data_IF_391165366832
#
_entry.id   IF_391165366832
#
_cell.length_a   1.000
_cell.length_b   1.000
_cell.length_c   1.000
_cell.angle_alpha   90.00
_cell.angle_beta   90.00
_cell.angle_gamma   90.00
#
_symmetry.space_group_name_H-M   'P 1'
#
loop_
_entity.id
_entity.type
_entity.pdbx_description
1 polymer ?
#
# COMPACT_ATOMS: atom_id res chain seq x y z
N UNK A 1 1.55 19.07 14.81
CA UNK A 1 0.92 17.74 14.20
C UNK A 1 1.65 17.12 13.58
N UNK A 2 1.72 15.85 13.67
CA UNK A 2 2.73 15.23 12.69
C UNK A 2 2.70 14.82 11.44
N UNK A 3 2.40 14.83 10.45
CA UNK A 3 1.86 14.70 8.95
C UNK A 3 2.35 13.58 8.38
N UNK A 4 0.98 13.04 7.86
CA UNK A 4 1.04 11.71 7.40
C UNK A 4 2.40 11.66 6.82
N UNK A 5 3.28 10.31 6.66
CA UNK A 5 4.44 9.82 6.17
C UNK A 5 5.48 10.79 6.45
N UNK A 6 5.57 11.54 7.63
CA UNK A 6 6.66 12.30 7.90
C UNK A 6 8.14 11.32 8.33
N UNK A 7 8.29 10.48 8.86
CA UNK A 7 8.80 9.39 8.75
C UNK A 7 9.38 8.98 7.72
N UNK A 8 8.75 8.46 6.91
CA UNK A 8 9.15 7.93 5.58
C UNK A 8 9.87 9.15 4.86
N UNK A 9 9.15 10.20 4.96
CA UNK A 9 9.86 11.39 4.01
C UNK A 9 11.24 11.87 4.36
N UNK A 10 11.26 12.16 5.78
CA UNK A 10 12.30 12.36 6.60
C UNK A 10 13.57 11.10 6.22
N UNK A 11 13.41 10.17 5.65
CA UNK A 11 14.51 9.38 5.39
C UNK A 11 15.13 9.13 3.88
N UNK A 12 13.98 10.13 3.49
CA UNK A 12 14.61 10.18 1.69
C UNK A 12 15.56 11.33 1.52
N UNK A 13 16.32 11.17 0.39
CA UNK A 13 17.55 12.17 -0.28
C UNK A 13 16.49 13.33 -0.41
N UNK A 14 17.14 14.71 -0.82
CA UNK A 14 16.95 15.92 -1.11
C UNK A 14 16.45 15.30 -2.86
N UNK A 15 17.10 14.81 -4.03
CA UNK A 15 16.66 14.43 -5.33
C UNK A 15 14.86 13.67 -4.57
N UNK A 16 15.00 12.67 -4.02
CA UNK A 16 13.92 11.70 -4.01
C UNK A 16 12.60 12.49 -3.46
N UNK A 17 13.00 13.72 -2.68
CA UNK A 17 11.67 14.91 -1.89
C UNK A 17 11.15 15.23 -2.90
N UNK A 18 12.20 16.15 -3.89
CA UNK A 18 11.98 16.36 -5.24
C UNK A 18 10.83 16.08 -5.95
N UNK A 19 11.22 14.74 -6.13
CA UNK A 19 10.18 14.17 -7.05
C UNK A 19 8.56 13.55 -6.60
N UNK A 20 8.41 13.51 -5.30
CA UNK A 20 7.36 13.87 -4.85
C UNK A 20 6.27 14.87 -4.87
N UNK A 21 6.94 15.57 -5.66
CA UNK A 21 5.99 16.99 -5.77
C UNK A 21 6.06 17.33 -7.07
N UNK A 22 6.77 16.23 -8.21
CA UNK A 22 6.75 16.55 -9.27
C UNK A 22 6.05 16.97 -10.25
N UNK A 23 6.05 17.87 -10.81
CA UNK A 23 5.11 18.69 -11.80
C UNK A 23 5.71 19.30 -13.24
N UNK A 24 5.91 18.13 -14.03
CA UNK A 24 7.04 18.51 -14.82
C UNK A 24 6.13 19.19 -16.50
N UNK A 25 4.93 19.44 -16.09
CA UNK A 25 4.21 20.27 -17.70
C UNK A 25 2.88 20.21 -17.28
N UNK A 26 2.60 21.72 -17.67
CA UNK A 26 0.83 21.74 -18.29
C UNK A 26 0.21 20.77 -18.95
N UNK A 27 -1.06 20.33 -17.95
CA UNK A 27 -1.58 18.99 -18.80
C UNK A 27 -2.71 19.87 -19.49
N UNK A 28 -3.26 20.87 -19.49
CA UNK A 28 -4.35 21.27 -20.38
C UNK A 28 -4.52 21.05 -22.00
N UNK A 29 -5.34 20.26 -22.28
CA UNK A 29 -5.49 19.70 -23.69
C UNK A 29 -4.57 18.92 -24.09
N UNK A 30 -3.89 18.13 -23.30
CA UNK A 30 -2.61 17.29 -23.44
C UNK A 30 -3.34 15.57 -23.92
N UNK A 31 -2.94 14.71 -24.78
CA UNK A 31 -3.54 13.59 -25.68
C UNK A 31 -2.80 12.34 -25.29
N UNK A 32 -2.13 12.05 -23.93
CA UNK A 32 -1.65 10.72 -23.37
C UNK A 32 -2.00 9.42 -23.91
N UNK A 33 -1.82 8.84 -24.59
CA UNK A 33 -1.86 7.04 -24.86
C UNK A 33 -3.09 6.27 -23.33
N UNK A 34 -1.92 6.93 -22.67
CA UNK A 34 -2.68 6.24 -21.38
C UNK A 34 -2.47 7.23 -20.27
N UNK A 35 -4.03 7.74 -19.50
CA UNK A 35 -3.42 8.29 -18.25
C UNK A 35 -4.30 7.82 -17.21
N UNK A 36 -3.15 7.75 -16.28
CA UNK A 36 -2.88 7.27 -14.65
C UNK A 36 -3.42 8.72 -14.08
N UNK A 37 -4.61 8.53 -12.98
CA UNK A 37 -5.14 9.14 -11.93
C UNK A 37 -5.12 8.53 -10.56
N UNK A 38 -4.75 9.15 -10.00
CA UNK A 38 -3.88 8.67 -8.39
C UNK A 38 -2.36 8.67 -8.18
N UNK A 39 -1.84 9.18 -7.47
CA UNK A 39 -0.30 9.18 -7.26
C UNK A 39 -0.02 8.34 -6.06
N UNK A 40 -1.04 7.56 -5.66
CA UNK A 40 -0.65 5.94 -4.91
C UNK A 40 0.28 5.13 -5.25
N UNK A 41 0.81 4.38 -4.46
CA UNK A 41 1.68 2.77 -5.26
C UNK A 41 1.55 2.45 -6.03
N UNK A 42 0.03 2.15 -6.20
CA UNK A 42 -0.97 1.71 -7.29
C UNK A 42 -0.84 2.48 -8.81
N UNK A 43 -0.97 3.51 -8.89
CA UNK A 43 -0.79 4.44 -9.59
C UNK A 43 0.38 4.64 -10.29
N UNK A 44 1.39 4.54 -9.03
CA UNK A 44 2.75 4.58 -9.63
C UNK A 44 3.16 3.52 -10.61
N UNK A 45 3.00 2.94 -10.03
CA UNK A 45 3.62 1.39 -10.66
C UNK A 45 2.59 0.87 -11.68
N UNK A 46 1.62 1.41 -11.91
CA UNK A 46 1.00 1.04 -13.43
C UNK A 46 1.06 1.52 -14.15
N UNK A 47 1.34 3.16 -14.10
CA UNK A 47 2.24 4.04 -14.68
C UNK A 47 3.57 3.74 -15.16
N UNK A 48 3.96 3.08 -14.51
CA UNK A 48 5.90 2.60 -14.87
C UNK A 48 5.26 1.18 -15.77
N UNK A 49 4.73 0.17 -15.24
CA UNK A 49 4.71 -0.93 -16.06
C UNK A 49 3.71 -0.60 -17.67
N UNK A 50 2.96 0.85 -17.44
CA UNK A 50 2.68 1.13 -18.74
C UNK A 50 3.61 1.23 -19.84
N UNK A 51 4.56 2.28 -19.33
CA UNK A 51 5.67 2.34 -19.74
C UNK A 51 7.29 1.33 -20.57
N UNK A 52 7.01 0.95 -19.60
CA UNK A 52 7.73 -0.29 -19.30
C UNK A 52 7.21 -1.53 -20.78
N UNK A 53 5.88 -1.18 -20.86
CA UNK A 53 5.08 -2.13 -21.75
C UNK A 53 4.84 -1.23 -23.00
N UNK A 54 5.67 0.15 -23.63
CA UNK A 54 5.35 0.52 -24.74
C UNK A 54 4.26 0.98 -24.92
N UNK A 55 3.40 1.31 -23.94
CA UNK A 55 2.03 1.81 -23.84
C UNK A 55 1.99 2.95 -24.60
N UNK A 56 2.93 3.89 -25.14
CA UNK A 56 3.11 5.37 -26.02
C UNK A 56 3.30 6.23 -24.30
N UNK A 57 2.59 7.43 -24.87
CA UNK A 57 2.88 8.46 -23.56
C UNK A 57 2.15 8.25 -22.78
N UNK A 58 2.27 8.17 -21.79
CA UNK A 58 1.95 7.84 -20.21
C UNK A 58 1.86 9.33 -19.46
N UNK A 59 0.39 9.75 -18.97
CA UNK A 59 0.62 10.46 -17.82
C UNK A 59 0.19 10.65 -17.09
N UNK A 60 0.74 10.83 -15.69
CA UNK A 60 0.23 10.53 -14.30
C UNK A 60 -0.36 11.85 -13.63
N UNK A 61 -1.71 11.82 -13.04
CA UNK A 61 -1.98 12.83 -12.58
C UNK A 61 -2.47 12.82 -10.89
N UNK A 62 -2.14 13.65 -10.18
CA UNK A 62 -2.27 13.23 -8.68
C UNK A 62 -2.57 14.85 -7.72
N UNK A 63 -3.84 15.00 -7.01
CA UNK A 63 -4.57 15.74 -6.65
C UNK A 63 -3.48 16.82 -5.60
N UNK A 64 -2.69 16.14 -4.88
CA UNK A 64 -1.53 16.30 -3.92
C UNK A 64 -0.37 16.29 -4.24
N UNK A 65 0.41 15.35 -3.48
CA UNK A 65 2.04 15.22 -3.97
C UNK A 65 2.02 13.56 -3.96
N UNK A 66 2.59 12.81 -4.67
CA UNK A 66 2.80 11.72 -4.82
C UNK A 66 2.82 10.81 -3.36
N UNK A 67 2.30 10.07 -3.22
CA UNK A 67 2.28 8.90 -1.85
C UNK A 67 1.28 9.59 -0.60
N UNK A 68 0.86 10.67 -1.45
CA UNK A 68 -0.05 12.05 0.17
C UNK A 68 -1.25 10.84 0.82
N UNK A 69 -1.65 9.99 0.48
CA UNK A 69 -2.99 9.42 0.41
C UNK A 69 -2.03 8.07 1.79
N UNK A 70 -3.22 6.89 1.37
CA UNK A 70 -2.98 5.59 2.51
C UNK A 70 -1.60 5.28 2.05
N UNK A 71 -0.89 5.33 1.01
CA UNK A 71 0.69 5.16 0.64
C UNK A 71 1.75 5.33 1.61
N UNK A 72 1.62 6.79 1.66
CA UNK A 72 2.57 7.45 3.27
C UNK A 72 2.18 6.96 3.98
N UNK A 73 1.09 6.98 4.61
CA UNK A 73 0.53 6.42 5.88
C UNK A 73 1.12 5.18 6.54
N UNK A 74 0.88 4.19 5.06
CA UNK A 74 1.44 2.56 5.85
C UNK A 74 2.73 2.07 6.10
N UNK A 75 2.92 1.35 6.62
CA UNK A 75 4.04 0.30 7.65
C UNK A 75 4.86 0.23 6.92
N UNK A 76 4.86 -0.01 5.01
CA UNK A 76 5.56 -0.63 3.96
C UNK A 76 5.83 -2.13 4.50
N UNK A 77 5.21 -2.93 4.85
CA UNK A 77 5.47 -4.24 5.13
C UNK A 77 4.67 -4.84 4.05
N UNK A 78 5.66 -6.01 3.12
CA UNK A 78 5.39 -6.88 2.22
C UNK A 78 5.92 -8.37 2.75
N UNK A 79 4.61 -8.72 3.51
CA UNK A 79 3.95 -10.05 4.37
C UNK A 79 2.97 -10.82 3.79
N UNK A 80 2.66 -11.63 2.40
CA UNK A 80 2.24 -12.72 2.34
C UNK A 80 1.60 -14.02 3.04
N UNK A 81 2.99 -14.04 3.44
CA UNK A 81 2.49 -15.64 4.11
C UNK A 81 1.80 -15.38 5.62
N UNK A 82 2.16 -14.71 5.92
CA UNK A 82 1.06 -14.61 7.57
C UNK A 82 -0.43 -13.98 7.01
N UNK A 83 -0.49 -13.57 5.92
CA UNK A 83 -2.49 -13.50 5.49
C UNK A 83 -2.66 -15.18 5.14
N UNK A 84 -2.03 -16.41 4.93
CA UNK A 84 -2.79 -17.35 5.06
C UNK A 84 -3.58 -17.69 5.84
N UNK A 85 -3.22 -17.44 7.28
CA UNK A 85 -4.16 -17.21 8.51
C UNK A 85 -5.71 -17.06 8.24
N UNK A 86 -5.97 -15.38 7.50
CA UNK A 86 -7.08 -14.74 7.06
C UNK A 86 -7.66 -14.31 6.24
N UNK A 87 -7.06 -14.70 4.99
CA UNK A 87 -7.19 -14.83 3.65
C UNK A 87 -7.60 -16.03 2.55
N UNK A 88 -7.74 -16.14 1.59
CA UNK A 88 -8.13 -17.26 0.94
C UNK A 88 -6.86 -17.58 0.04
N UNK A 89 -6.35 -18.36 -0.54
CA UNK A 89 -4.97 -19.08 -0.96
C UNK A 89 -4.90 -18.05 -2.21
N UNK A 90 -6.03 -17.81 -3.38
CA UNK A 90 -5.51 -17.73 -4.77
C UNK A 90 -5.16 -16.00 -4.58
N UNK A 91 -6.11 -15.26 -3.27
CA UNK A 91 -5.48 -13.70 -2.95
C UNK A 91 -3.71 -14.13 -1.90
N UNK A 92 -3.92 -14.96 -1.52
CA UNK A 92 -2.44 -15.01 -1.10
C UNK A 92 -1.55 -15.41 -2.07
N UNK A 93 -1.57 -16.36 -3.28
CA UNK A 93 -0.61 -16.38 -4.19
C UNK A 93 -0.41 -15.34 -5.21
N UNK A 94 -1.74 -14.42 -5.22
CA UNK A 94 -1.44 -12.70 -5.81
C UNK A 94 -0.62 -12.18 -4.83
N UNK A 95 -0.23 -12.29 -3.54
CA UNK A 95 0.53 -11.71 -2.99
C UNK A 95 1.83 -11.84 -2.88
N UNK A 96 2.28 -13.40 -2.92
CA UNK A 96 3.76 -14.02 -3.53
C UNK A 96 4.02 -13.63 -4.50
N UNK A 97 3.46 -13.65 -5.60
CA UNK A 97 3.57 -13.10 -7.04
C UNK A 97 4.23 -11.81 -7.05
N UNK A 98 3.23 -10.79 -6.02
CA UNK A 98 3.39 -9.35 -5.94
C UNK A 98 5.04 -9.38 -5.12
N UNK A 99 5.28 -10.01 -4.37
CA UNK A 99 6.54 -9.63 -3.23
C UNK A 99 7.77 -10.34 -4.44
N UNK A 100 7.76 -10.84 -5.03
CA UNK A 100 8.51 -11.62 -6.35
C UNK A 100 8.70 -10.43 -7.16
N UNK A 101 7.78 -9.71 -7.66
CA UNK A 101 7.69 -8.44 -8.16
C UNK A 101 8.45 -7.50 -7.80
N UNK A 102 8.53 -7.48 -6.43
CA UNK A 102 9.10 -6.45 -6.06
C UNK A 102 10.51 -6.38 -5.63
N UNK A 103 11.15 -8.02 -5.31
CA UNK A 103 12.51 -8.33 -5.79
C UNK A 103 12.89 -8.10 -7.47
N UNK A 104 12.83 -8.21 -7.99
CA UNK A 104 12.94 -8.15 -9.47
C UNK A 104 12.84 -6.77 -9.99
N UNK A 105 12.06 -5.22 -9.09
CA UNK A 105 12.00 -4.09 -9.47
C UNK A 105 13.56 -3.79 -8.28
N UNK A 106 13.61 -4.42 -7.20
CA UNK A 106 15.01 -3.90 -6.39
C UNK A 106 16.41 -4.02 -7.15
N UNK A 107 16.38 -5.03 -7.99
CA UNK A 107 17.27 -5.66 -8.79
C UNK A 107 17.46 -4.81 -10.37
N UNK A 108 16.60 -4.70 -10.79
CA UNK A 108 16.72 -4.17 -12.38
C UNK A 108 16.39 -2.63 -11.83
N UNK A 109 15.76 -1.82 -11.06
CA UNK A 109 15.88 -0.39 -10.95
C UNK A 109 17.45 0.10 -10.50
N UNK A 110 18.20 1.21 -11.02
CA UNK A 110 19.19 2.13 -10.84
C UNK A 110 18.73 2.35 -9.15
N UNK A 111 19.81 1.48 -8.18
CA UNK A 111 19.64 1.94 -6.66
C UNK A 111 18.26 1.20 -6.21
N UNK A 112 17.66 0.29 -6.85
CA UNK A 112 16.80 -0.31 -6.39
C UNK A 112 15.26 0.42 -5.74
N UNK A 113 14.17 -0.04 -5.29
CA UNK A 113 13.35 0.90 -4.67
C UNK A 113 13.12 0.70 -3.36
N UNK A 114 14.67 0.17 -2.52
CA UNK A 114 14.89 0.06 -1.21
C UNK A 114 13.56 -1.06 -0.40
N UNK A 115 14.03 -1.74 -1.21
CA UNK A 115 13.63 -3.57 -0.49
C UNK A 115 14.43 -3.67 0.65
N UNK A 116 13.99 -4.25 1.74
CA UNK A 116 14.80 -4.80 2.57
C UNK A 116 14.46 -6.00 3.29
N UNK A 117 15.27 -7.29 2.89
CA UNK A 117 14.16 -8.48 3.48
C UNK A 117 13.77 -8.43 4.94
N UNK A 118 13.49 -9.25 5.68
CA UNK A 118 12.92 -9.27 6.88
C UNK A 118 12.87 -10.58 6.97
N UNK A 119 12.45 -11.44 8.56
CA UNK A 119 11.74 -12.52 8.71
C UNK A 119 10.34 -11.56 9.46
N UNK A 120 9.34 -12.55 9.42
CA UNK A 120 8.28 -12.34 9.91
C UNK A 120 7.80 -13.37 11.66
N UNK A 121 7.93 -12.74 12.94
CA UNK A 121 7.63 -13.38 13.76
C UNK A 121 6.85 -13.35 14.57
N UNK A 122 5.56 -14.19 13.73
CA UNK A 122 4.48 -13.90 14.77
C UNK A 122 4.25 -14.51 16.61
N UNK A 123 3.82 -13.93 17.70
CA UNK A 123 3.89 -14.18 18.69
C UNK A 123 2.65 -14.36 19.12
N UNK A 124 2.45 -15.29 20.13
CA UNK A 124 0.87 -16.05 20.56
C UNK A 124 1.32 -16.54 22.30
N UNK A 125 0.10 -16.10 23.15
CA UNK A 125 0.32 -16.86 24.43
C UNK A 125 0.75 -18.17 24.36
N UNK A 126 1.41 -18.79 25.18
CA UNK A 126 2.15 -20.44 25.14
C UNK A 126 0.70 -21.08 25.65
N UNK A 127 -0.25 -20.39 26.32
CA UNK A 127 -1.61 -21.25 26.76
C UNK A 127 -2.81 -21.07 25.61
N UNK A 128 -3.10 -21.98 24.52
CA UNK A 128 -3.98 -21.80 23.17
C UNK A 128 -3.36 -20.93 21.72
N UNK A 129 -1.83 -21.00 22.05
CA UNK A 129 -1.15 -20.47 20.35
C UNK A 129 -1.78 -21.23 19.55
N UNK A 130 -0.36 -20.94 18.36
CA UNK A 130 -1.25 -21.48 17.16
C UNK A 130 -2.34 -22.66 16.88
N UNK A 131 -2.79 -23.27 17.06
CA UNK A 131 -3.31 -24.72 17.42
C UNK A 131 -3.73 -25.34 16.36
N UNK A 132 -4.63 -24.47 15.46
CA UNK A 132 -5.85 -24.39 14.22
C UNK A 132 -5.23 -24.54 13.41
N UNK A 133 -4.26 -24.31 12.89
CA UNK A 133 -3.57 -24.58 11.72
C UNK A 133 -2.34 -23.93 11.49
N UNK A 134 -1.19 -24.66 11.09
CA UNK A 134 0.25 -25.16 10.94
C UNK A 134 0.30 -25.12 9.35
N UNK A 135 0.76 -24.20 8.88
CA UNK A 135 0.69 -24.36 7.35
C UNK A 135 2.65 -24.72 7.68
N UNK A 136 2.84 -26.04 6.52
CA UNK A 136 4.37 -26.27 6.54
C UNK A 136 5.27 -25.45 6.26
N UNK A 137 5.11 -23.68 5.71
CA UNK A 137 6.11 -23.15 5.42
C UNK A 137 6.41 -22.39 7.03
N UNK A 138 6.10 -22.37 7.84
CA UNK A 138 6.21 -22.06 9.09
C UNK A 138 7.02 -22.68 10.11
N UNK A 139 8.19 -22.23 10.46
CA UNK A 139 9.08 -22.50 11.42
C UNK A 139 8.40 -22.64 12.90
N UNK A 140 8.00 -23.62 13.47
CA UNK A 140 7.39 -23.35 14.86
C UNK A 140 8.25 -23.25 16.37
N UNK A 141 8.51 -22.01 17.05
CA UNK A 141 9.21 -21.70 17.98
C UNK A 141 8.76 -22.16 19.36
N UNK A 142 9.27 -22.80 19.96
CA UNK A 142 8.75 -23.09 21.29
C UNK A 142 9.42 -21.39 22.33
N UNK A 143 8.91 -21.64 23.38
CA UNK A 143 8.92 -20.26 24.59
C UNK A 143 10.97 -19.89 24.83
N UNK A 144 11.39 -20.93 24.50
CA UNK A 144 13.15 -20.87 24.83
C UNK A 144 13.56 -20.34 23.30
N UNK A 145 13.00 -20.76 22.38
CA UNK A 145 13.55 -20.14 21.20
C UNK A 145 13.30 -18.96 21.04
N UNK A 146 11.81 -18.64 21.38
CA UNK A 146 11.73 -17.00 20.85
C UNK A 146 11.97 -16.31 21.90
N UNK A 147 12.29 -17.00 23.56
CA UNK A 147 13.06 -15.81 24.25
C UNK A 147 14.71 -15.32 23.76
N UNK A 148 15.48 -16.26 23.39
CA UNK A 148 16.97 -16.23 22.68
C UNK A 148 16.69 -14.99 21.59
N UNK A 149 15.45 -15.44 20.47
CA UNK A 149 15.40 -13.93 19.61
C UNK A 149 14.91 -12.81 19.90
N UNK A 150 14.41 -13.02 21.17
CA UNK A 150 13.64 -11.39 21.77
C UNK A 150 13.87 -11.57 23.46
N UNK A 151 15.34 -10.98 23.73
CA UNK A 151 15.38 -11.22 25.18
C UNK A 151 14.53 -10.44 25.61
N UNK A 152 14.55 -10.34 27.00
CA UNK A 152 13.49 -9.53 27.37
C UNK A 152 12.46 -9.22 27.60
N UNK A 153 11.25 -10.54 27.23
CA UNK A 153 10.03 -10.43 26.93
C UNK A 153 9.71 -10.70 28.16
N UNK A 154 8.25 -9.72 28.43
CA UNK A 154 7.38 -10.36 29.45
C UNK A 154 6.81 -11.26 30.13
N UNK A 155 7.00 -12.35 29.29
CA UNK A 155 6.31 -13.77 29.76
C UNK A 155 6.63 -14.83 28.16
N UNK A 156 6.52 -16.02 28.73
CA UNK A 156 6.58 -16.84 27.56
C UNK A 156 5.62 -16.68 26.43
N UNK A 157 6.39 -16.88 25.64
CA UNK A 157 5.42 -17.11 24.37
C UNK A 157 5.66 -17.86 23.35
N UNK A 158 4.87 -18.37 22.29
CA UNK A 158 5.49 -19.10 21.11
C UNK A 158 5.11 -18.43 20.24
N UNK A 159 5.65 -18.79 19.02
CA UNK A 159 6.68 -17.85 18.15
C UNK A 159 6.41 -18.93 16.29
N UNK A 160 5.93 -18.33 15.51
CA UNK A 160 5.42 -18.44 14.19
C UNK A 160 6.51 -17.86 13.30
N UNK A 161 7.67 -17.91 13.06
CA UNK A 161 8.26 -17.64 12.17
C UNK A 161 8.46 -17.77 10.36
N UNK A 162 8.32 -17.02 10.01
CA UNK A 162 8.05 -16.98 8.59
C UNK A 162 9.39 -16.04 8.18
N UNK A 163 10.66 -17.16 7.11
CA UNK A 163 11.25 -16.27 6.64
C UNK A 163 11.25 -15.46 5.71
N UNK A 164 12.04 -14.90 4.74
CA UNK A 164 11.96 -13.83 3.45
C UNK A 164 10.92 -12.95 3.20
N UNK A 165 10.24 -12.72 4.03
CA UNK A 165 9.12 -11.35 4.18
C UNK A 165 10.20 -10.20 4.06
N UNK A 166 9.39 -8.97 3.61
CA UNK A 166 10.41 -7.62 3.30
C UNK A 166 9.36 -6.41 3.68
N UNK A 167 10.13 -5.13 3.69
CA UNK A 167 9.84 -4.14 3.80
C UNK A 167 10.07 -3.10 2.78
N UNK A 168 9.56 -2.02 2.73
CA UNK A 168 9.61 -0.99 1.66
C UNK A 168 9.94 0.50 2.56
N UNK A 169 10.44 1.45 2.54
CA UNK A 169 9.64 2.83 2.62
C UNK A 169 9.09 3.53 1.16
N UNK A 170 7.80 3.31 1.78
CA UNK A 170 6.88 3.55 0.70
C UNK A 170 7.16 4.39 -0.12
N UNK A 171 7.60 5.99 0.71
CA UNK A 171 7.44 7.14 -0.17
C UNK A 171 9.33 7.21 -0.98
N UNK A 172 10.48 6.01 -0.79
CA UNK A 172 11.30 5.99 -1.47
C UNK A 172 11.03 4.82 -2.68
N UNK A 173 9.92 4.15 -2.28
CA UNK A 173 9.37 3.01 -3.86
C UNK A 173 8.88 4.06 -4.81
N UNK A 174 8.01 4.67 -4.35
CA UNK A 174 7.37 6.45 -5.01
C UNK A 174 8.24 6.97 -5.96
N UNK A 175 8.79 7.05 -5.26
CA UNK A 175 10.28 8.15 -5.53
C UNK A 175 11.09 7.53 -6.87
N UNK A 176 11.67 6.34 -6.71
CA UNK A 176 12.19 5.51 -6.85
C UNK A 176 11.74 5.32 -8.69
N UNK A 177 10.66 4.76 -8.40
CA UNK A 177 9.54 4.38 -9.91
C UNK A 177 9.77 5.68 -10.40
N UNK A 178 8.39 7.02 -9.81
CA UNK A 178 8.46 7.95 -10.40
C UNK A 178 9.53 8.96 -11.14
N UNK A 179 11.01 8.21 -10.79
CA UNK A 179 11.98 8.80 -11.84
C UNK A 179 11.69 8.46 -13.39
N UNK A 180 11.52 7.31 -13.14
CA UNK A 180 11.49 6.70 -14.87
C UNK A 180 10.17 7.02 -15.47
N UNK A 181 8.97 8.05 -14.72
CA UNK A 181 8.02 8.16 -15.49
C UNK A 181 8.31 9.35 -16.47
N UNK A 182 7.98 9.76 -17.74
CA UNK A 182 7.73 10.34 -18.47
C UNK A 182 6.94 11.79 -18.32
N UNK A 183 6.35 11.67 -17.69
CA UNK A 183 4.87 13.13 -17.53
C UNK A 183 4.45 12.33 -15.97
N UNK A 184 4.39 13.34 -15.39
CA UNK A 184 3.74 13.38 -14.03
C UNK A 184 3.57 14.99 -13.65
N UNK A 185 2.03 14.99 -13.26
CA UNK A 185 1.54 16.28 -12.48
C UNK A 185 0.88 16.31 -11.44
N UNK A 186 0.94 16.77 -10.25
CA UNK A 186 1.19 16.87 -8.83
C UNK A 186 -0.12 18.16 -8.70
N UNK A 187 -0.62 18.30 -7.83
CA UNK A 187 -1.63 19.34 -7.51
C UNK A 187 -3.36 19.43 -9.11
N UNK A 188 -3.21 18.53 -9.62
CA UNK A 188 -4.14 18.55 -10.55
C UNK A 188 -5.01 17.45 -10.33
N UNK A 189 -6.06 17.97 -9.35
CA UNK A 189 -7.44 16.86 -9.01
C UNK A 189 -8.11 16.38 -10.55
N UNK A 190 -8.35 15.49 -10.85
CA UNK A 190 -9.86 14.75 -11.65
C UNK A 190 -10.92 15.44 -11.05
N UNK A 191 -11.96 15.91 -11.75
CA UNK A 191 -13.40 16.68 -11.25
C UNK A 191 -14.76 16.29 -12.00
N UNK A 192 -13.87 15.56 -13.35
CA UNK A 192 -15.53 15.26 -13.91
C UNK A 192 -14.81 14.14 -15.23
N UNK A 193 -16.00 13.50 -15.79
CA UNK A 193 -15.87 12.86 -17.19
C UNK A 193 -16.73 12.84 -18.05
N UNK A 194 -16.13 13.19 -19.27
CA UNK A 194 -17.28 13.36 -20.90
C UNK A 194 -17.19 11.65 -21.23
N UNK A 195 -18.11 11.14 -21.35
CA UNK A 195 -18.38 9.59 -22.20
C UNK A 195 -19.26 10.08 -23.25
N UNK A 196 -18.76 9.77 -24.19
CA UNK A 196 -19.82 9.60 -25.39
C UNK A 196 -19.52 7.84 -26.18
N UNK A 197 -20.68 6.76 -26.36
CA UNK A 197 -21.14 5.99 -26.09
C UNK A 197 -20.23 5.08 -24.84
N UNK A 198 -19.46 3.94 -24.87
CA UNK A 198 -19.09 3.42 -23.98
C UNK A 198 -17.16 3.65 -23.72
N UNK A 199 -17.33 5.35 -24.10
CA UNK A 199 -16.07 5.59 -23.96
C UNK A 199 -15.96 7.03 -23.30
N UNK A 200 -14.77 6.64 -22.24
CA UNK A 200 -14.39 8.60 -21.93
C UNK A 200 -13.58 9.12 -23.24
N UNK A 201 -13.82 10.14 -23.38
CA UNK A 201 -13.46 11.03 -24.32
C UNK A 201 -12.79 12.37 -23.95
N UNK A 202 -13.15 12.63 -22.43
CA UNK A 202 -12.33 13.32 -21.93
C UNK A 202 -12.37 13.59 -20.56
N UNK A 203 -11.31 13.80 -19.49
CA UNK A 203 -11.41 13.84 -18.14
C UNK A 203 -10.65 15.44 -17.83
N UNK A 204 -12.16 16.11 -17.25
CA UNK A 204 -12.03 17.41 -16.49
C UNK A 204 -11.19 17.66 -15.67
N UNK A 205 -10.21 18.36 -15.33
CA UNK A 205 -9.49 18.39 -14.06
C UNK A 205 -9.03 20.01 -13.48
N UNK A 206 -8.90 20.37 -12.49
CA UNK A 206 -8.99 21.24 -11.71
C UNK A 206 -7.28 22.62 -12.96
N UNK A 207 -6.74 21.71 -13.46
CA UNK A 207 -5.88 22.57 -14.63
C UNK A 207 -6.62 22.58 -16.18
N UNK A 208 -7.14 21.88 -16.57
CA UNK A 208 -8.64 22.38 -17.30
C UNK A 208 -8.57 20.90 -17.92
N UNK A 209 -8.73 20.02 -19.45
CA UNK A 209 -9.11 18.62 -19.76
C UNK A 209 -7.77 18.15 -20.58
N UNK A 210 -8.19 16.98 -20.10
CA UNK A 210 -7.18 15.85 -20.98
C UNK A 210 -8.13 14.94 -21.94
N UNK A 211 -7.84 14.56 -22.99
CA UNK A 211 -8.25 13.51 -23.37
C UNK A 211 -7.54 12.28 -23.84
N UNK A 212 -7.91 10.98 -23.11
CA UNK A 212 -6.86 10.26 -23.41
C UNK A 212 -7.30 8.83 -23.95
N UNK A 213 -6.57 8.31 -24.96
CA UNK A 213 -6.61 6.73 -25.45
C UNK A 213 -7.34 5.82 -23.74
N UNK A 214 -6.92 5.51 -22.81
CA UNK A 214 -6.84 4.30 -22.01
C UNK A 214 -6.95 5.43 -20.62
N UNK A 215 -7.80 5.18 -19.93
CA UNK A 215 -8.02 5.90 -18.35
C UNK A 215 -7.77 4.47 -17.16
N UNK A 216 -6.61 4.57 -16.30
CA UNK A 216 -6.85 3.97 -15.37
C UNK A 216 -6.76 4.91 -14.02
N UNK A 217 -7.83 4.31 -13.23
CA UNK A 217 -8.54 5.15 -11.51
C UNK A 217 -7.53 4.19 -10.57
N UNK A 218 -6.77 5.01 -10.17
CA UNK A 218 -6.15 4.29 -9.16
C UNK A 218 -6.00 5.46 -7.55
N UNK A 219 -7.36 5.40 -7.51
CA UNK A 219 -7.65 6.92 -6.36
C UNK A 219 -7.45 5.93 -4.53
N UNK A 220 -7.06 4.81 -4.85
CA UNK A 220 -7.29 4.02 -3.52
C UNK A 220 -9.10 3.97 -3.08
N UNK A 221 -9.95 4.67 -3.59
CA UNK A 221 -11.07 4.32 -3.68
C UNK A 221 -11.53 4.36 -4.89
N UNK A 222 -12.99 4.05 -5.06
CA UNK A 222 -13.52 4.77 -6.37
C UNK A 222 -13.94 6.17 -6.21
N UNK A 223 -12.92 6.80 -7.74
CA UNK A 223 -13.36 8.16 -7.54
C UNK A 223 -14.95 8.31 -7.79
N UNK A 224 -15.14 9.53 -6.89
CA UNK A 224 -16.39 10.24 -7.04
C UNK A 224 -16.26 11.42 -8.27
N UNK A 225 -17.03 11.50 -9.19
CA UNK A 225 -16.38 12.44 -10.19
C UNK A 225 -17.95 12.66 -10.98
N UNK A 226 -17.92 14.15 -11.33
CA UNK A 226 -19.51 14.24 -11.84
C UNK A 226 -18.90 13.86 -13.48
N UNK A 227 -20.63 13.09 -14.33
CA UNK A 227 -20.54 12.32 -15.10
C UNK A 227 -19.78 10.30 -15.74
N UNK A 228 -19.21 10.31 -13.99
CA UNK A 228 -18.99 8.96 -13.91
C UNK A 228 -19.44 7.55 -13.21
N UNK A 229 -19.95 6.74 -14.05
CA UNK A 229 -21.16 5.83 -13.22
C UNK A 229 -20.86 4.87 -12.78
N UNK A 230 -20.23 5.51 -11.01
CA UNK A 230 -19.78 4.19 -10.44
C UNK A 230 -20.41 4.16 -9.13
N UNK A 231 -20.92 2.81 -9.01
CA UNK A 231 -21.79 2.96 -8.03
C UNK A 231 -21.28 1.21 -7.01
N UNK A 232 -19.93 1.00 -6.92
CA UNK A 232 -18.93 0.22 -6.25
C UNK A 232 -18.81 0.84 -5.08
N UNK A 233 -18.92 0.15 -3.62
CA UNK A 233 -19.56 0.08 -2.42
C UNK A 233 -18.02 0.35 -1.68
N UNK A 234 -17.70 1.74 -0.76
CA UNK A 234 -15.93 0.99 -0.29
C UNK A 234 -16.22 2.38 1.24
N UNK A 235 -15.57 2.44 1.94
CA UNK A 235 -15.15 2.25 2.68
C UNK A 235 -13.97 2.82 3.63
N UNK A 236 -13.26 3.53 4.56
CA UNK A 236 -12.06 3.75 5.18
C UNK A 236 -11.65 3.02 6.46
N UNK A 237 -11.11 2.56 6.67
CA UNK A 237 -10.53 2.24 7.74
C UNK A 237 -9.27 2.43 8.01
N UNK A 238 -9.67 3.40 9.30
CA UNK A 238 -8.80 4.14 10.23
C UNK A 238 -7.37 3.46 10.38
N UNK A 239 -6.09 3.75 10.70
CA UNK A 239 -5.08 3.04 11.85
C UNK A 239 -4.39 3.95 12.58
N UNK A 240 -3.95 4.00 13.84
CA UNK A 240 -3.03 4.76 14.16
C UNK A 240 -1.51 3.95 14.32
N UNK A 241 -0.82 4.64 14.30
CA UNK A 241 0.81 3.93 14.28
C UNK A 241 1.06 5.19 14.48
N UNK A 242 2.75 4.61 15.36
CA UNK A 242 3.73 5.54 16.38
C UNK A 242 5.47 4.87 15.63
N UNK A 243 6.46 5.82 15.75
CA UNK A 243 7.02 5.50 15.86
C UNK A 243 7.89 5.93 17.16
N UNK A 244 9.02 5.17 17.81
CA UNK A 244 9.54 5.16 19.13
C UNK A 244 10.57 6.42 19.04
N UNK A 245 11.25 6.94 20.00
CA UNK A 245 12.60 7.18 19.87
C UNK A 245 13.94 5.84 19.80
N UNK A 246 15.03 6.00 19.36
CA UNK A 246 15.57 5.43 19.31
C UNK A 246 15.86 4.07 20.79
N UNK A 247 16.29 2.77 20.72
CA UNK A 247 16.03 2.06 21.78
C UNK A 247 17.03 0.79 21.49
N UNK A 248 17.26 0.40 22.60
CA UNK A 248 18.66 -0.48 22.59
C UNK A 248 17.75 -2.34 22.32
N UNK A 249 16.46 -1.84 23.19
CA UNK A 249 15.58 -3.19 22.26
C UNK A 249 15.67 -3.84 20.94
N UNK A 250 16.05 -4.86 20.60
CA UNK A 250 16.15 -5.49 18.96
C UNK A 250 15.38 -5.74 18.70
N UNK A 251 14.66 -6.36 17.53
CA UNK A 251 14.15 -7.33 16.91
C UNK A 251 14.41 -8.12 15.73
N UNK A 252 13.95 -9.43 15.81
CA UNK A 252 14.39 -10.07 14.64
C UNK A 252 14.05 -10.08 13.52
N UNK A 253 13.21 -9.07 13.09
CA UNK A 253 12.76 -8.33 11.72
C UNK A 253 11.30 -7.91 12.20
N UNK A 254 10.21 -8.47 11.72
CA UNK A 254 9.13 -7.91 11.90
C UNK A 254 8.38 -9.07 12.52
N UNK A 255 8.09 -8.31 14.06
CA UNK A 255 7.09 -9.10 15.28
C UNK A 255 6.17 -8.60 15.46
N UNK A 256 4.70 -9.52 14.96
CA UNK A 256 3.60 -9.35 15.37
C UNK A 256 3.20 -9.97 16.90
N UNK A 257 2.58 -8.99 17.96
CA UNK A 257 2.65 -7.21 17.43
C UNK A 257 3.21 -6.81 17.79
N UNK A 258 4.66 -6.33 18.07
CA UNK A 258 5.12 -5.33 18.94
C UNK A 258 5.35 -4.78 17.80
N UNK A 259 6.02 -5.24 16.62
CA UNK A 259 6.26 -4.08 15.38
C UNK A 259 7.56 -4.54 14.74
N UNK A 260 8.75 -3.47 13.89
CA UNK A 260 9.66 -3.59 13.43
C UNK A 260 10.64 -2.58 13.48
N UNK A 261 11.87 -2.85 13.48
CA UNK A 261 13.13 -1.71 13.68
C UNK A 261 13.13 -1.20 12.22
N UNK A 262 13.10 0.12 12.54
CA UNK A 262 13.35 1.29 11.37
C UNK A 262 14.88 1.64 11.56
N UNK A 263 15.00 2.47 10.57
CA UNK A 263 16.57 3.37 10.69
C UNK A 263 16.36 3.77 12.17
N UNK A 264 18.29 3.78 12.55
CA UNK A 264 18.69 4.62 14.25
C UNK A 264 17.69 3.55 14.90
N UNK A 265 17.84 2.23 15.03
CA UNK A 265 16.90 2.00 16.07
C UNK A 265 16.04 2.00 17.12
N UNK A 266 14.82 2.95 16.20
CA UNK A 266 13.63 3.01 16.28
C UNK A 266 12.66 1.96 16.15
N UNK A 267 11.19 1.97 16.38
CA UNK A 267 10.35 0.87 16.18
C UNK A 267 9.53 1.86 15.79
N UNK A 268 9.28 1.19 14.77
CA UNK A 268 7.67 1.45 14.10
C UNK A 268 6.81 0.14 14.40
N UNK A 269 5.41 0.71 15.20
CA UNK A 269 4.47 0.35 15.97
C UNK A 269 3.04 0.48 15.98
N UNK A 270 2.20 -0.13 15.60
CA UNK A 270 0.77 0.15 15.87
C UNK A 270 -0.33 -0.93 14.76
N UNK A 271 -0.93 0.03 14.01
CA UNK A 271 -1.88 -0.23 13.08
C UNK A 271 -3.05 -0.91 13.11
N UNK A 272 -3.35 -0.05 14.17
CA UNK A 272 -5.03 -0.84 14.63
C UNK A 272 -6.10 -0.49 13.53
N UNK A 273 -7.11 -0.88 13.54
CA UNK A 273 -8.46 -1.19 12.74
C UNK A 273 -9.77 -0.41 13.90
N UNK A 274 -9.59 1.04 13.65
CA UNK A 274 -10.34 1.38 13.99
C UNK A 274 -11.81 2.22 13.05
N UNK A 275 -12.69 0.83 12.97
CA UNK A 275 -14.21 1.42 12.07
C UNK A 275 -14.80 2.59 13.22
N UNK A 276 -15.65 3.06 11.76
CA UNK A 276 -16.63 4.02 12.04
C UNK A 276 -16.01 5.43 12.33
N UNK A 277 -14.76 5.30 12.58
CA UNK A 277 -13.96 7.27 12.55
C UNK A 277 -13.55 7.22 11.44
N UNK A 278 -13.82 8.47 10.62
CA UNK A 278 -13.28 8.93 9.82
C UNK A 278 -12.97 10.13 9.93
N UNK A 279 -12.64 10.40 10.98
CA UNK A 279 -11.91 12.07 11.28
C UNK A 279 -10.25 12.04 11.33
N UNK A 280 -9.95 13.00 10.76
CA UNK A 280 -7.95 12.91 10.68
C UNK A 280 -7.35 13.01 11.87
N UNK A 281 -8.29 13.19 12.73
CA UNK A 281 -7.47 13.30 14.71
C UNK A 281 -6.70 12.04 14.59
N UNK A 282 -5.71 12.47 15.65
CA UNK A 282 -4.92 11.48 16.14
C UNK A 282 -5.74 11.28 17.68
N UNK A 283 -6.08 10.20 18.20
CA UNK A 283 -6.40 9.65 19.34
C UNK A 283 -5.40 9.38 20.14
N UNK A 284 -5.15 10.06 21.13
CA UNK A 284 -4.17 10.21 22.23
C UNK A 284 -4.19 8.90 22.85
N UNK A 285 -5.37 8.52 23.44
CA UNK A 285 -5.81 7.85 23.95
C UNK A 285 -5.41 6.27 23.46
N UNK A 286 -5.56 6.21 21.99
CA UNK A 286 -4.53 5.26 21.27
C UNK A 286 -3.65 4.70 20.80
N UNK A 287 -2.92 5.90 21.15
CA UNK A 287 -0.94 5.94 21.05
C UNK A 287 -0.68 5.40 22.22
N UNK A 288 -1.28 5.87 23.35
CA UNK A 288 -1.07 5.95 24.74
C UNK A 288 -1.20 3.56 24.87
N UNK A 289 -2.33 3.41 24.45
CA UNK A 289 -2.42 2.04 24.43
C UNK A 289 -1.53 1.28 23.44
N UNK A 290 -1.43 1.75 22.31
CA UNK A 290 -0.18 0.90 21.25
C UNK A 290 1.65 1.61 22.64
N UNK A 291 1.67 2.13 23.34
CA UNK A 291 3.03 2.46 24.30
C UNK A 291 2.61 1.45 25.24
N UNK A 292 1.82 1.67 26.11
CA UNK A 292 1.48 0.44 27.08
C UNK A 292 1.31 -0.81 26.59
N UNK A 293 0.93 -1.22 25.68
CA UNK A 293 1.31 -2.62 24.55
C UNK A 293 2.70 -3.15 24.44
N UNK A 294 3.35 -1.92 24.04
CA UNK A 294 5.04 -2.79 23.72
C UNK A 294 6.19 -2.59 25.14
N UNK A 295 5.40 -1.90 26.10
CA UNK A 295 5.94 -1.85 27.51
C UNK A 295 5.50 -3.36 27.97
N UNK A 296 4.13 -3.79 27.59
CA UNK A 296 4.11 -4.64 28.26
C UNK A 296 4.21 -5.66 27.91
N UNK A 297 4.77 -6.26 26.37
CA UNK A 297 5.59 -7.19 25.26
C UNK A 297 6.78 -7.61 26.16
N UNK A 298 7.57 -6.07 26.35
CA UNK A 298 8.72 -5.80 26.20
C UNK A 298 9.19 -4.72 27.36
N UNK A 299 9.17 -5.51 28.57
CA UNK A 299 9.30 -3.95 29.60
C UNK A 299 10.78 -3.41 29.60
N UNK A 300 11.55 -2.89 28.64
CA UNK A 300 12.31 -2.37 28.32
C UNK A 300 12.15 -1.63 28.12
N UNK A 301 10.97 -1.54 27.17
CA UNK A 301 10.56 -0.44 26.37
C UNK A 301 9.42 0.56 27.36
N UNK A 302 9.21 0.39 28.53
CA UNK A 302 8.64 0.80 29.15
C UNK A 302 9.42 2.40 29.61
N UNK A 303 8.06 3.24 29.33
CA UNK A 303 8.32 5.47 29.28
C UNK A 303 9.75 5.57 27.91
N UNK A 304 9.32 4.63 27.11
CA UNK A 304 9.96 4.76 25.67
C UNK A 304 9.22 6.13 24.95
N UNK A 305 10.15 7.15 24.71
CA UNK A 305 9.14 8.57 23.89
C UNK A 305 9.02 7.69 22.44
N UNK A 306 7.78 8.76 21.87
CA UNK A 306 7.45 8.74 20.59
C UNK A 306 7.87 10.05 19.88
N UNK A 307 8.89 9.58 18.92
CA UNK A 307 9.46 10.50 17.80
C UNK A 307 8.49 10.92 16.86
N UNK A 308 7.69 9.86 15.84
CA UNK A 308 6.20 10.02 15.53
C UNK A 308 4.93 9.67 15.67
N UNK A 309 3.82 10.26 15.15
CA UNK A 309 2.66 9.89 15.46
C UNK A 309 1.85 10.19 14.40
N UNK A 310 1.15 8.84 13.75
CA UNK A 310 -0.11 9.34 12.64
C UNK A 310 -0.94 8.49 12.62
N UNK A 311 -2.29 8.83 12.14
CA UNK A 311 -3.17 8.08 11.84
C UNK A 311 -3.17 8.32 9.96
N UNK A 312 -3.71 7.05 9.57
CA UNK A 312 -4.10 6.80 7.98
C UNK A 312 -5.44 5.82 7.74
N UNK A 313 -5.96 6.31 6.20
CA UNK A 313 -6.84 5.48 6.06
C UNK A 313 -6.42 4.75 5.25
N UNK A 314 -7.21 3.20 5.39
CA UNK A 314 -6.68 1.78 4.48
C UNK A 314 -8.66 1.90 3.36
N UNK A 315 -8.36 2.24 2.25
CA UNK A 315 -9.62 1.90 1.36
C UNK A 315 -9.54 0.56 1.72
N UNK A 316 -10.81 0.08 1.57
CA UNK A 316 -11.74 -0.47 1.53
C UNK A 316 -12.89 -1.25 1.12
N UNK A 317 -13.15 -2.41 0.65
CA UNK A 317 -14.46 -2.90 -0.34
C UNK A 317 -14.99 -3.38 0.85
N UNK A 318 -16.56 -4.09 1.27
CA UNK A 318 -17.06 -4.54 2.48
C UNK A 318 -16.50 -5.93 2.49
N UNK A 319 -16.18 -6.96 1.01
CA UNK A 319 -15.40 -8.01 1.73
C UNK A 319 -13.97 -8.12 1.68
N UNK A 320 -13.46 -6.89 2.06
CA UNK A 320 -12.02 -6.79 1.86
C UNK A 320 -10.96 -7.17 1.04
N UNK A 321 -11.52 -7.23 0.04
CA UNK A 321 -10.78 -7.42 -1.62
C UNK A 321 -11.04 -6.37 -2.33
N UNK A 322 -9.25 -6.51 -3.00
CA UNK A 322 -9.73 -5.47 -4.26
C UNK A 322 -10.36 -5.43 -5.63
N UNK A 323 -11.17 -4.24 -5.95
CA UNK A 323 -11.35 -3.84 -7.50
C UNK A 323 -9.84 -3.77 -8.53
N UNK A 324 -9.84 -4.63 -9.45
CA UNK A 324 -8.98 -4.73 -10.22
C UNK A 324 -9.71 -4.94 -11.80
N UNK A 325 -10.00 -3.95 -12.40
CA UNK A 325 -11.59 -4.37 -13.12
C UNK A 325 -11.12 -3.23 -14.32
N UNK A 326 -12.38 -3.30 -14.96
CA UNK A 326 -12.33 -2.38 -16.28
C UNK A 326 -13.89 -1.94 -15.36
N UNK A 327 -13.86 -0.63 -15.68
CA UNK A 327 -15.00 0.30 -14.93
C UNK A 327 -16.36 0.10 -15.68
N UNK A 328 -17.37 -0.54 -14.91
CA UNK A 328 -18.83 -0.68 -15.95
C UNK A 328 -19.32 0.06 -17.14
N UNK A 329 -19.32 -0.79 -17.96
CA UNK A 329 -19.72 -0.11 -18.84
C UNK A 329 -19.03 0.79 -20.39
N UNK A 330 -17.52 0.87 -19.73
CA UNK A 330 -16.60 1.55 -20.53
C UNK A 330 -15.29 0.87 -20.94
N UNK A 331 -15.12 1.01 -21.96
CA UNK A 331 -13.85 0.03 -22.82
C UNK A 331 -12.55 0.70 -22.91
N UNK A 332 -12.59 1.99 -21.96
CA UNK A 332 -11.56 2.16 -21.91
C UNK A 332 -11.06 3.32 -20.68
N UNK A 333 -11.66 2.53 -19.83
CA UNK A 333 -11.47 2.59 -18.32
C UNK A 333 -11.35 1.78 -17.47
N UNK A 334 -10.17 1.49 -16.68
CA UNK A 334 -10.14 0.96 -15.73
C UNK A 334 -9.98 1.47 -14.16
N UNK A 335 -10.30 0.49 -13.34
CA UNK A 335 -10.24 1.01 -12.11
C UNK A 335 -9.54 -0.27 -10.96
N UNK A 336 -8.66 0.22 -10.11
CA UNK A 336 -8.02 -0.31 -8.96
C UNK A 336 -8.01 0.04 -7.48
N UNK A 337 -9.18 -0.15 -6.92
CA UNK A 337 -9.47 -0.02 -5.21
C UNK A 337 -9.46 -0.84 -4.32
N UNK A 338 -9.71 -0.22 -3.40
CA UNK A 338 -10.39 -0.97 -1.63
C UNK A 338 -9.13 -2.16 -1.48
N UNK A 339 -7.82 -1.83 -1.89
CA UNK A 339 -6.76 -2.64 -1.16
C UNK A 339 -6.58 -2.87 0.39
N UNK A 340 -7.01 -2.43 0.99
CA UNK A 340 -7.27 -2.51 2.27
C UNK A 340 -5.61 -2.42 2.55
N UNK A 341 -5.48 -3.49 3.66
CA UNK A 341 -4.10 -3.49 4.07
C UNK A 341 -3.06 -3.61 2.77
N UNK A 342 -3.10 -4.34 1.90
CA UNK A 342 -2.08 -5.03 0.83
C UNK A 342 -1.90 -3.79 -0.18
N UNK A 343 -2.59 -2.79 -0.32
CA UNK A 343 -1.87 -1.90 -1.42
C UNK A 343 -0.59 -1.78 -1.82
N UNK A 344 0.03 -1.82 -1.06
CA UNK A 344 1.86 -1.50 -1.06
C UNK A 344 2.21 -3.16 -1.84
N UNK A 345 2.04 -3.91 -1.21
CA UNK A 345 2.13 -5.43 -1.56
C UNK A 345 2.35 -5.83 -2.90
N UNK A 346 0.79 -5.49 -3.14
CA UNK A 346 0.13 -6.14 -4.26
C UNK A 346 0.01 -4.70 -5.33
N UNK A 347 0.68 -4.03 -5.24
CA UNK A 347 1.05 -2.47 -5.98
C UNK A 347 1.55 -3.28 -7.45
N UNK A 348 2.64 -4.12 -7.58
CA UNK A 348 3.24 -4.44 -8.81
C UNK A 348 2.75 -5.37 -9.81
N UNK A 349 1.79 -6.80 -9.01
CA UNK A 349 0.96 -7.50 -9.30
C UNK A 349 -0.56 -6.60 -10.31
N UNK A 350 -0.84 -6.04 -9.71
CA UNK A 350 -1.87 -5.53 -9.99
C UNK A 350 -1.70 -4.21 -11.09
N UNK A 351 -0.86 -3.68 -11.48
CA UNK A 351 0.00 -2.91 -11.98
C UNK A 351 0.41 -3.98 -13.44
N UNK A 352 0.89 -5.44 -13.80
CA UNK A 352 1.22 -6.43 -14.53
C UNK A 352 -0.17 -6.43 -15.18
N UNK A 353 -1.12 -6.73 -13.98
CA UNK A 353 -2.91 -7.11 -14.58
C UNK A 353 -3.32 -6.10 -15.78
N UNK A 354 -3.42 -4.41 -14.76
CA UNK A 354 -3.96 -3.86 -15.56
C UNK A 354 -3.08 -3.40 -17.03
N UNK A 355 -1.48 -3.06 -17.03
CA UNK A 355 -1.27 -3.55 -18.48
C UNK A 355 -0.84 -4.26 -19.40
N UNK A 356 -1.07 -5.33 -18.82
CA UNK A 356 -1.85 -6.28 -19.78
C UNK A 356 -2.99 -6.74 -20.65
N UNK A 357 -4.19 -6.25 -19.61
CA UNK A 357 -5.44 -5.70 -20.01
C UNK A 357 -5.52 -4.88 -21.41
N UNK A 358 -4.93 -3.89 -20.42
CA UNK A 358 -4.90 -2.39 -21.41
C UNK A 358 -4.32 -2.88 -23.12
N UNK A 359 -3.40 -3.74 -22.88
CA UNK A 359 -2.30 -4.02 -23.90
C UNK A 359 -3.18 -5.01 -25.24
N UNK A 360 -3.78 -6.07 -24.41
CA UNK A 360 -4.69 -7.33 -24.89
C UNK A 360 -5.91 -6.71 -25.39
N UNK A 361 -6.83 -5.84 -24.92
CA UNK A 361 -7.90 -5.25 -24.83
C UNK A 361 -8.79 -6.66 -24.25
N UNK A 362 -8.57 -7.72 -23.67
CA UNK A 362 -9.18 -8.47 -22.69
C UNK A 362 -8.67 -8.78 -21.45
N UNK A 363 -9.27 -9.38 -20.56
CA UNK A 363 -8.99 -8.91 -19.29
C UNK A 363 -8.17 -10.50 -19.31
N UNK A 364 -7.08 -10.45 -18.18
CA UNK A 364 -6.15 -11.44 -18.05
C UNK A 364 -7.25 -12.46 -16.66
N UNK A 365 -6.94 -13.76 -17.03
CA UNK A 365 -7.65 -15.15 -15.99
C UNK A 365 -7.83 -14.26 -14.74
N UNK A 366 -6.33 -13.99 -14.05
CA UNK A 366 -6.14 -13.01 -12.85
C UNK A 366 -7.37 -12.23 -12.69
N UNK A 367 -7.91 -11.56 -13.40
CA UNK A 367 -8.73 -10.19 -13.05
C UNK A 367 -10.05 -10.62 -12.38
N UNK A 368 -10.57 -11.85 -13.37
CA UNK A 368 -11.81 -12.46 -12.94
C UNK A 368 -12.47 -12.74 -11.40
N UNK A 369 -11.12 -12.58 -10.45
CA UNK A 369 -11.74 -12.71 -9.30
C UNK A 369 -11.53 -11.89 -8.41
N UNK A 370 -11.59 -10.15 -9.28
CA UNK A 370 -10.55 -9.19 -8.55
C UNK A 370 -12.02 -8.30 -9.19
N UNK A 371 -13.13 -8.70 -10.46
CA UNK A 371 -13.80 -8.34 -10.82
C UNK A 371 -15.31 -7.02 -10.17
N UNK A 372 -15.23 -6.14 -10.09
CA UNK A 372 -16.37 -5.46 -9.92
C UNK A 372 -17.81 -5.55 -10.03
N UNK A 373 -17.77 -6.49 -10.97
CA UNK A 373 -19.33 -7.20 -11.17
C UNK A 373 -20.04 -8.17 -10.27
N UNK A 374 -19.02 -8.27 -8.75
CA UNK A 374 -19.20 -8.95 -7.59
C UNK A 374 -20.48 -7.83 -6.49
N UNK A 375 -20.08 -6.57 -6.92
CA UNK A 375 -21.00 -5.95 -5.87
C UNK A 375 -21.80 -5.44 -7.10
N UNK A 376 -22.21 -6.10 -8.13
CA UNK A 376 -23.59 -5.16 -9.22
C UNK A 376 -24.48 -6.08 -8.35
N UNK A 377 -25.76 -5.32 -7.91
CA UNK A 377 -27.20 -5.58 -7.16
C UNK A 377 -27.75 -6.40 -7.94
N UNK A 378 -28.38 -7.72 -8.00
CA UNK A 378 -29.06 -8.31 -8.53
C UNK A 378 -30.41 -7.86 -8.46
#
# INVERSE_FOLDING_TARGET
MTVNGAVWRDQLTAPERALLGRADQDVTGSRPDVLVVGGGILGVCTAAACVEAGLGNVLLIETGRLGAGATGGATGLLIPEPHQWSDPEPFVDLERASLERWRDMEGALPGGVGLIELDWLGLAPYEGGFAAHQPPAVEWLNPGQVAELIPGLARPMEGALIRQQARVNPLRAIARLAQGLPAVATGVAATSVTISGDRITAIGTSAGEISAGAVVFATGRPPVLDGLPMDIPSDRVKGHLLVTEPTDVRLPGIVAPIGTQIENGQLLAGGTFDLGDETPAIQPDVIESIVDGLAAAVPALAGVGVSYQWCCFRPRHPDRRPVIDRVPGLANAWLTSGHFRTGILNAPVTAAVLTRWIQAGEPPVEAHTWSATRFARS
#
